data_IF_239630938346
#
_entry.id   IF_239630938346
#
_cell.length_a   1.000
_cell.length_b   1.000
_cell.length_c   1.000
_cell.angle_alpha   90.00
_cell.angle_beta   90.00
_cell.angle_gamma   90.00
#
_symmetry.space_group_name_H-M   'P 1'
#
loop_
_entity.id
_entity.type
_entity.pdbx_description
1 polymer ?
#
# COMPACT_ATOMS: atom_id res chain seq x y z
N UNK A 1 15.26 -17.98 -32.49
CA UNK A 1 14.02 -18.36 -32.23
C UNK A 1 13.15 -18.45 -31.59
N UNK A 2 12.52 -18.82 -30.36
CA UNK A 2 12.33 -19.92 -29.58
C UNK A 2 10.74 -20.25 -30.00
N UNK A 3 11.53 -21.81 -30.68
CA UNK A 3 10.21 -22.66 -31.33
C UNK A 3 9.40 -23.46 -30.23
N UNK A 4 8.35 -22.48 -29.30
CA UNK A 4 7.17 -23.42 -28.86
C UNK A 4 6.11 -23.30 -29.46
N UNK A 5 4.89 -24.33 -29.47
CA UNK A 5 3.76 -24.01 -30.02
C UNK A 5 2.49 -23.13 -29.56
N UNK A 6 2.30 -21.85 -29.93
CA UNK A 6 2.20 -20.64 -29.39
C UNK A 6 0.95 -20.46 -28.38
N UNK A 7 -0.28 -21.74 -29.13
CA UNK A 7 -1.18 -22.40 -28.24
C UNK A 7 -1.03 -23.42 -26.95
N UNK A 8 0.26 -23.51 -26.84
CA UNK A 8 0.88 -24.62 -25.02
C UNK A 8 0.95 -23.62 -24.53
N UNK A 9 0.63 -24.52 -23.08
CA UNK A 9 1.52 -23.91 -21.92
C UNK A 9 2.67 -23.11 -22.56
N UNK A 10 3.68 -23.87 -22.58
CA UNK A 10 4.71 -22.93 -22.76
C UNK A 10 4.56 -21.85 -23.79
N UNK A 11 4.57 -21.83 -24.24
CA UNK A 11 4.15 -21.10 -26.11
C UNK A 11 3.49 -19.33 -25.02
N UNK A 12 2.50 -19.69 -24.06
CA UNK A 12 1.84 -18.74 -23.98
C UNK A 12 2.82 -18.47 -22.13
N UNK A 13 3.67 -19.33 -22.50
CA UNK A 13 4.62 -18.57 -20.94
C UNK A 13 5.74 -17.39 -21.24
N UNK A 14 6.29 -18.19 -22.58
CA UNK A 14 7.25 -17.34 -23.15
C UNK A 14 6.60 -16.50 -24.00
N UNK A 15 5.66 -16.02 -24.43
CA UNK A 15 5.03 -14.69 -25.10
C UNK A 15 4.85 -14.15 -23.75
N UNK A 16 4.19 -14.30 -22.53
CA UNK A 16 4.34 -13.27 -21.67
C UNK A 16 5.69 -13.09 -20.86
N UNK A 17 6.59 -13.89 -20.63
CA UNK A 17 7.76 -13.35 -20.75
C UNK A 17 8.74 -12.32 -21.82
N UNK A 18 8.50 -12.48 -22.79
CA UNK A 18 9.01 -11.73 -23.80
C UNK A 18 8.27 -10.28 -23.94
N UNK A 19 7.26 -10.38 -23.65
CA UNK A 19 6.29 -8.87 -23.39
C UNK A 19 7.10 -8.40 -21.91
N UNK A 20 7.13 -9.20 -20.85
CA UNK A 20 7.72 -8.22 -19.67
C UNK A 20 8.67 -8.27 -19.50
N UNK A 21 10.26 -8.40 -21.04
CA UNK A 21 11.83 -8.85 -20.55
C UNK A 21 11.72 -7.41 -20.58
N UNK A 22 11.29 -6.30 -21.56
CA UNK A 22 11.77 -4.21 -21.35
C UNK A 22 12.01 -4.10 -20.14
N UNK A 23 10.57 -4.24 -19.47
CA UNK A 23 10.62 -4.21 -18.00
C UNK A 23 11.74 -4.53 -17.16
N UNK A 24 11.74 -5.71 -17.32
CA UNK A 24 12.43 -6.25 -16.03
C UNK A 24 14.28 -6.06 -16.62
N UNK A 25 14.42 -5.26 -18.08
CA UNK A 25 15.83 -4.84 -18.04
C UNK A 25 16.48 -3.88 -17.46
N UNK A 26 14.81 -3.25 -17.22
CA UNK A 26 14.92 -1.57 -15.95
C UNK A 26 16.43 -1.47 -14.85
N UNK A 27 16.28 -2.70 -14.34
CA UNK A 27 17.16 -2.83 -13.20
C UNK A 27 18.98 -2.81 -14.03
N UNK A 28 19.07 -3.37 -15.10
CA UNK A 28 20.08 -2.99 -15.51
C UNK A 28 20.59 -1.69 -15.93
N UNK A 29 20.00 -0.95 -16.24
CA UNK A 29 19.75 0.31 -16.39
C UNK A 29 19.61 1.41 -15.40
N UNK A 30 19.35 0.94 -14.10
CA UNK A 30 19.29 2.18 -13.20
C UNK A 30 19.11 1.47 -12.00
N UNK A 31 20.51 1.66 -11.22
CA UNK A 31 20.98 1.17 -10.25
C UNK A 31 19.88 1.29 -8.63
N UNK A 32 19.13 1.88 -8.69
CA UNK A 32 18.07 2.35 -7.49
C UNK A 32 17.11 1.35 -8.02
N UNK A 33 17.12 0.26 -9.13
CA UNK A 33 16.38 -0.96 -8.86
C UNK A 33 17.03 -1.94 -8.49
N UNK A 34 15.79 -2.98 -7.45
CA UNK A 34 16.67 -4.32 -7.13
C UNK A 34 16.25 -5.55 -8.03
N UNK A 35 17.24 -6.27 -8.71
CA UNK A 35 16.59 -7.30 -9.38
C UNK A 35 15.51 -7.95 -8.73
N UNK A 36 15.09 -8.03 -7.54
CA UNK A 36 14.14 -8.85 -6.70
C UNK A 36 13.06 -8.10 -6.25
N UNK A 37 11.65 -8.65 -6.71
CA UNK A 37 10.34 -7.72 -6.02
C UNK A 37 9.86 -8.08 -4.79
N UNK A 38 10.70 -9.09 -3.78
CA UNK A 38 10.58 -8.81 -2.42
C UNK A 38 9.89 -7.94 -1.56
N UNK A 39 10.24 -6.66 -1.64
CA UNK A 39 10.11 -5.67 -0.85
C UNK A 39 8.61 -5.68 -0.86
N UNK A 40 8.29 -4.91 -2.67
CA UNK A 40 7.18 -5.24 -2.99
C UNK A 40 6.16 -5.96 -2.55
N UNK A 41 6.32 -7.13 -2.68
CA UNK A 41 5.70 -8.44 -2.24
C UNK A 41 5.66 -8.92 -0.45
N UNK A 42 6.27 -8.40 0.44
CA UNK A 42 6.37 -8.39 1.29
C UNK A 42 5.55 -7.09 2.19
N UNK A 43 5.24 -6.11 1.29
CA UNK A 43 4.58 -4.73 1.42
C UNK A 43 3.04 -5.44 1.08
N UNK A 44 2.96 -5.45 0.19
CA UNK A 44 1.59 -6.42 -0.49
C UNK A 44 0.70 -7.50 0.68
N UNK A 45 1.76 -8.40 0.80
CA UNK A 45 1.32 -9.55 1.64
C UNK A 45 0.29 -9.47 2.86
N UNK A 46 0.88 -8.24 3.72
CA UNK A 46 -0.62 -8.18 5.25
C UNK A 46 -1.77 -8.05 4.69
N UNK A 47 -1.87 -6.80 2.98
CA UNK A 47 -3.37 -6.80 2.49
C UNK A 47 -4.19 -8.10 1.84
N UNK A 48 -2.93 -8.85 1.24
CA UNK A 48 -3.50 -10.49 1.05
C UNK A 48 -3.88 -10.81 1.50
N UNK A 49 -3.18 -11.12 2.86
CA UNK A 49 -3.80 -12.26 3.77
C UNK A 49 -5.14 -11.24 4.70
N UNK A 50 -5.48 -10.18 5.27
CA UNK A 50 -6.55 -9.76 5.75
C UNK A 50 -7.74 -9.77 4.43
N UNK A 51 -7.66 -9.34 3.22
CA UNK A 51 -8.60 -9.62 2.49
C UNK A 51 -9.16 -11.35 2.51
N UNK A 52 -8.27 -12.07 2.90
CA UNK A 52 -8.82 -13.42 3.13
C UNK A 52 -10.02 -13.21 4.20
N UNK A 53 -9.51 -12.50 5.15
CA UNK A 53 -10.39 -12.28 6.08
C UNK A 53 -11.65 -11.32 6.33
N UNK A 54 -11.60 -10.53 4.91
CA UNK A 54 -12.90 -9.74 4.60
C UNK A 54 -13.31 -10.50 3.47
N UNK A 55 -13.65 -11.41 3.17
CA UNK A 55 -14.04 -11.98 2.03
C UNK A 55 -15.72 -12.55 2.73
N UNK A 56 -15.87 -12.20 3.84
CA UNK A 56 -17.36 -12.11 4.80
C UNK A 56 -17.96 -10.95 4.92
N UNK A 57 -17.38 -9.99 4.32
CA UNK A 57 -18.43 -8.46 4.46
C UNK A 57 -18.86 -8.36 2.92
N UNK A 58 -20.00 -8.96 3.19
CA UNK A 58 -21.13 -8.81 2.18
C UNK A 58 -21.59 -7.73 1.64
N UNK A 59 -20.74 -6.84 1.19
CA UNK A 59 -21.06 -5.59 0.68
C UNK A 59 -20.02 -4.70 0.30
N UNK A 60 -20.45 -3.96 -0.75
CA UNK A 60 -19.42 -3.36 -1.53
C UNK A 60 -18.78 -2.14 -0.70
N UNK A 61 -19.85 -1.27 0.24
CA UNK A 61 -18.91 -0.38 1.20
C UNK A 61 -18.25 -0.62 2.21
N UNK A 62 -18.07 -2.11 2.64
CA UNK A 62 -17.21 -2.52 3.56
C UNK A 62 -16.23 -3.36 3.06
N UNK A 63 -15.87 -3.46 2.06
CA UNK A 63 -14.80 -3.74 0.94
C UNK A 63 -14.44 -2.25 0.69
N UNK A 64 -14.84 -1.14 0.38
CA UNK A 64 -14.52 0.22 0.06
C UNK A 64 -13.37 0.55 1.84
N UNK A 65 -14.36 0.70 3.01
CA UNK A 65 -14.12 0.72 4.21
C UNK A 65 -12.74 0.68 4.49
N UNK A 66 -12.60 -1.05 4.58
CA UNK A 66 -11.54 -1.51 4.54
C UNK A 66 -9.81 -1.33 3.75
N UNK A 67 -10.05 -1.15 2.77
CA UNK A 67 -9.23 -0.92 1.90
C UNK A 67 -8.69 0.17 2.25
N UNK A 68 -9.87 1.60 2.33
CA UNK A 68 -9.37 2.42 3.30
C UNK A 68 -8.50 2.67 4.19
N UNK A 69 -9.34 1.94 5.43
CA UNK A 69 -8.27 1.68 6.30
C UNK A 69 -7.10 1.37 6.40
N UNK A 70 -6.86 -0.17 5.53
CA UNK A 70 -5.64 -0.55 5.09
C UNK A 70 -4.72 0.37 4.78
N UNK A 71 -5.06 1.34 3.74
CA UNK A 71 -4.59 2.59 3.20
C UNK A 71 -3.77 3.41 3.62
N UNK A 72 -4.72 3.89 5.08
CA UNK A 72 -4.07 4.73 6.31
C UNK A 72 -2.95 4.26 7.41
N UNK A 73 -3.48 3.11 7.31
CA UNK A 73 -2.44 2.30 8.18
C UNK A 73 -0.94 2.11 7.65
N UNK A 74 -0.63 1.56 6.23
CA UNK A 74 0.37 1.32 5.12
C UNK A 74 0.76 2.79 5.09
N UNK A 75 0.42 3.95 5.69
CA UNK A 75 0.44 5.62 5.36
C UNK A 75 1.43 5.64 6.80
N UNK A 76 0.46 5.31 7.71
CA UNK A 76 0.98 5.64 9.12
C UNK A 76 2.31 4.87 9.14
N UNK A 77 2.48 3.76 8.49
CA UNK A 77 4.11 2.79 9.16
C UNK A 77 5.27 3.13 8.40
N UNK A 78 4.63 4.03 6.77
CA UNK A 78 5.83 4.67 6.22
C UNK A 78 6.32 6.27 6.61
N UNK A 79 5.30 6.85 7.37
CA UNK A 79 5.45 8.48 7.89
C UNK A 79 6.35 7.61 9.36
N UNK A 80 6.32 6.39 9.98
CA UNK A 80 6.73 6.06 11.29
C UNK A 80 5.99 6.82 12.51
N UNK A 81 4.82 6.58 12.04
CA UNK A 81 3.48 6.79 13.03
C UNK A 81 3.18 5.74 14.23
N UNK A 82 2.85 5.88 15.58
CA UNK A 82 2.01 4.94 15.92
C UNK A 82 0.97 4.62 15.87
N UNK A 83 0.43 3.78 14.55
CA UNK A 83 -0.66 3.76 14.33
C UNK A 83 -2.12 3.55 14.99
N UNK A 84 -1.96 3.41 16.32
CA UNK A 84 -2.87 3.56 17.59
C UNK A 84 -3.82 4.74 18.07
N UNK A 85 -2.53 5.34 17.73
CA UNK A 85 -2.53 6.89 18.48
C UNK A 85 -2.70 8.22 17.57
N UNK A 86 -2.34 7.82 16.01
CA UNK A 86 -2.57 8.27 15.27
C UNK A 86 -4.40 8.21 14.86
N UNK A 87 -5.12 6.76 14.57
CA UNK A 87 -6.17 6.58 14.49
C UNK A 87 -7.08 6.99 15.75
N UNK A 88 -6.57 7.12 16.99
CA UNK A 88 -7.40 8.11 17.89
C UNK A 88 -7.28 9.62 17.35
N UNK A 89 -6.40 10.06 17.52
CA UNK A 89 -6.25 11.33 16.52
C UNK A 89 -6.85 11.92 15.97
N UNK A 90 -7.25 11.21 14.36
CA UNK A 90 -7.81 11.14 13.44
C UNK A 90 -9.08 10.68 13.50
N UNK A 91 -9.81 10.11 14.45
CA UNK A 91 -11.17 10.21 14.62
C UNK A 91 -11.40 11.54 15.73
N UNK A 92 -10.90 11.99 16.88
CA UNK A 92 -11.16 12.90 17.57
C UNK A 92 -11.25 14.27 16.72
N UNK A 93 -10.08 14.67 15.79
CA UNK A 93 -10.65 15.36 14.50
C UNK A 93 -11.63 15.37 13.72
N UNK A 94 -11.43 14.31 13.37
CA UNK A 94 -13.25 13.83 12.54
C UNK A 94 -14.34 14.48 13.18
N UNK A 95 -14.34 14.08 14.33
CA UNK A 95 -16.00 13.78 15.04
C UNK A 95 -15.74 15.33 15.41
N UNK A 96 -14.99 16.48 15.23
CA UNK A 96 -14.90 17.86 15.47
C UNK A 96 -15.17 18.77 14.58
N UNK A 97 -14.83 18.04 13.60
CA UNK A 97 -14.92 18.94 12.46
C UNK A 97 -15.79 18.78 11.81
N UNK A 98 -16.86 20.17 11.54
CA UNK A 98 -17.92 20.55 10.67
C UNK A 98 -17.05 20.38 9.06
N UNK A 99 -18.15 19.78 8.25
CA UNK A 99 -17.72 19.03 6.83
C UNK A 99 -17.23 20.07 5.86
N UNK A 100 -17.16 21.55 6.33
CA UNK A 100 -17.24 22.61 5.42
C UNK A 100 -15.61 22.72 5.53
N UNK A 101 -14.88 22.29 6.40
CA UNK A 101 -13.04 22.23 6.78
C UNK A 101 -12.11 21.65 5.57
N UNK A 102 -11.97 21.41 5.06
CA UNK A 102 -11.22 20.47 4.24
C UNK A 102 -9.78 20.88 4.27
N UNK A 103 -9.46 22.00 4.62
CA UNK A 103 -8.30 22.80 4.69
C UNK A 103 -7.63 21.96 5.76
N UNK A 104 -8.74 21.77 6.76
CA UNK A 104 -8.36 21.02 8.08
C UNK A 104 -7.42 19.34 8.08
N UNK A 105 -8.28 18.54 7.16
CA UNK A 105 -8.22 17.47 6.89
C UNK A 105 -6.98 17.09 6.56
N UNK A 106 -5.61 18.65 5.67
CA UNK A 106 -4.37 18.19 4.89
C UNK A 106 -3.87 18.79 6.08
N UNK A 107 -3.92 19.19 7.09
CA UNK A 107 -2.88 19.42 8.48
C UNK A 107 -3.33 17.98 9.38
N UNK A 108 -3.94 17.00 9.26
CA UNK A 108 -3.98 15.97 9.71
C UNK A 108 -3.81 14.45 9.08
N UNK A 109 -3.09 14.75 7.69
CA UNK A 109 -3.08 13.84 6.54
C UNK A 109 -1.11 13.00 7.25
N UNK A 110 -1.05 11.71 7.11
CA UNK A 110 0.13 11.37 7.86
C UNK A 110 1.49 11.50 7.27
N UNK A 111 1.51 12.35 6.18
CA UNK A 111 2.98 13.13 6.06
C UNK A 111 2.53 14.93 6.05
N UNK A 112 1.98 15.47 7.24
CA UNK A 112 1.99 16.11 7.25
C UNK A 112 2.77 17.32 8.45
N UNK A 113 3.37 18.11 8.09
CA UNK A 113 4.42 18.90 9.52
C UNK A 113 3.86 19.21 10.78
N UNK A 114 2.13 19.37 10.27
CA UNK A 114 1.37 19.60 11.71
C UNK A 114 1.16 18.86 13.17
N UNK A 115 1.76 17.38 12.61
CA UNK A 115 1.21 16.34 13.47
C UNK A 115 1.95 16.32 14.90
N UNK A 116 1.50 16.02 15.89
CA UNK A 116 1.73 15.75 17.17
C UNK A 116 3.16 15.29 17.20
N UNK A 117 4.01 15.08 17.81
CA UNK A 117 5.45 14.47 17.80
C UNK A 117 5.15 13.15 18.94
N UNK A 118 4.24 13.08 19.67
CA UNK A 118 3.70 12.41 20.38
C UNK A 118 3.20 10.85 20.00
N UNK A 119 2.62 11.35 18.86
CA UNK A 119 1.93 10.10 17.58
C UNK A 119 2.93 9.80 17.08
N UNK A 120 4.51 10.16 16.55
CA UNK A 120 5.29 9.29 16.48
C UNK A 120 6.10 7.94 16.95
N UNK A 121 6.16 6.55 16.40
CA UNK A 121 6.84 5.46 17.01
C UNK A 121 8.13 6.04 18.04
N UNK A 122 8.44 6.05 18.85
CA UNK A 122 9.70 6.16 20.20
C UNK A 122 10.05 5.25 19.89
N UNK A 123 11.66 5.34 19.11
CA UNK A 123 12.43 4.17 18.51
C UNK A 123 13.16 4.10 19.84
N UNK A 124 13.07 3.26 20.94
CA UNK A 124 13.71 2.74 21.81
C UNK A 124 14.81 2.07 20.73
N UNK A 125 16.20 2.65 21.49
CA UNK A 125 17.54 2.67 21.26
C UNK A 125 17.87 1.06 21.86
#
# INVERSE_FOLDING_TARGET
MVNALPKSTLGKALAYAQKLLPYMRTFLTNRCFKIHNNAAERAIKPFVISRKSWMSSKTSKGESLSALLYSIIEADKVNGLAMEKYLLYLFEVLANLEIKEMDMLEKCIPWSENIPDELRVKTTK
#
